data_IF_948472184870
#
_entry.id   IF_948472184870
#
_cell.length_a   1.000
_cell.length_b   1.000
_cell.length_c   1.000
_cell.angle_alpha   90.00
_cell.angle_beta   90.00
_cell.angle_gamma   90.00
#
_symmetry.space_group_name_H-M   'P 1'
#
loop_
_entity.id
_entity.type
_entity.pdbx_description
1 polymer ?
#
# COMPACT_ATOMS: atom_id res chain seq x y z
N UNK A 1 1.31 -6.28 15.31
CA UNK A 1 1.97 -5.57 16.59
C UNK A 1 2.67 -6.85 17.12
N UNK A 2 4.01 -7.09 16.92
CA UNK A 2 4.58 -8.48 18.02
C UNK A 2 6.27 -8.37 18.72
N UNK A 3 6.73 -6.73 18.36
CA UNK A 3 7.87 -7.03 18.58
C UNK A 3 8.47 -5.68 19.10
N UNK A 4 7.73 -4.71 19.54
CA UNK A 4 7.70 -3.23 19.53
C UNK A 4 6.96 -2.38 20.62
N UNK A 5 6.57 -3.15 21.19
CA UNK A 5 5.91 -2.37 22.67
C UNK A 5 4.66 -1.69 22.09
N UNK A 6 4.35 -1.33 20.73
CA UNK A 6 3.19 -0.31 20.27
C UNK A 6 1.89 -1.50 20.50
N UNK A 7 1.27 -1.71 21.37
CA UNK A 7 0.30 -2.05 21.33
C UNK A 7 -1.06 -1.05 21.75
N UNK A 8 -1.38 -0.72 21.31
CA UNK A 8 -2.17 0.84 21.49
C UNK A 8 -3.55 0.39 21.79
N UNK A 9 -4.25 -1.13 21.76
CA UNK A 9 -5.52 -1.78 21.88
C UNK A 9 -6.13 -2.38 20.34
N UNK A 10 -7.38 -2.38 20.31
CA UNK A 10 -8.57 -2.56 19.26
C UNK A 10 -8.09 -1.83 18.10
N UNK A 11 -7.52 -2.64 16.92
CA UNK A 11 -7.60 -1.65 15.86
C UNK A 11 -8.96 -1.01 15.48
N UNK A 12 -9.28 -0.02 15.26
CA UNK A 12 -10.52 0.81 14.67
C UNK A 12 -10.64 0.53 13.16
N UNK A 13 -12.14 0.25 13.52
CA UNK A 13 -12.84 -0.90 11.80
C UNK A 13 -12.30 0.02 10.17
N UNK A 14 -11.82 1.39 10.19
CA UNK A 14 -11.72 1.89 9.82
C UNK A 14 -10.14 1.74 8.85
N UNK A 15 -9.18 1.11 9.94
CA UNK A 15 -7.25 0.81 9.88
C UNK A 15 -7.28 -1.14 9.84
N UNK A 16 -8.57 -1.45 9.95
CA UNK A 16 -8.71 -2.85 9.97
C UNK A 16 -8.03 -3.04 9.01
N UNK A 17 -7.53 -4.49 8.49
CA UNK A 17 -7.29 -5.46 7.08
C UNK A 17 -6.86 -4.44 6.12
N UNK A 18 -6.51 -3.58 6.39
CA UNK A 18 -5.77 -2.38 5.23
C UNK A 18 -4.55 -3.27 4.48
N UNK A 19 -4.63 -3.16 3.46
CA UNK A 19 -3.01 -3.90 2.90
C UNK A 19 -1.92 -3.33 2.74
N UNK A 20 -1.05 -4.09 2.54
CA UNK A 20 0.50 -2.93 2.03
C UNK A 20 0.80 -1.77 1.45
N UNK A 21 -0.18 -1.93 0.23
CA UNK A 21 0.09 -1.19 -0.85
C UNK A 21 -1.36 0.31 0.20
N UNK A 22 -1.92 0.76 0.61
CA UNK A 22 -3.30 0.83 1.37
C UNK A 22 -2.27 1.48 2.39
N UNK A 23 -1.31 0.80 3.10
CA UNK A 23 -0.83 1.00 4.64
C UNK A 23 0.27 2.61 3.53
N UNK A 24 1.06 2.21 2.74
CA UNK A 24 1.29 2.84 1.92
C UNK A 24 1.44 4.27 1.26
N UNK A 25 -0.40 4.38 0.68
CA UNK A 25 -0.83 5.06 -0.01
C UNK A 25 -1.63 6.07 1.40
N UNK A 26 -1.37 5.52 2.81
CA UNK A 26 -1.96 7.03 3.82
C UNK A 26 -0.57 7.03 4.58
N UNK A 27 0.40 6.81 4.65
CA UNK A 27 1.96 6.87 5.10
C UNK A 27 2.44 8.74 4.88
N UNK A 28 2.20 9.02 5.58
CA UNK A 28 2.91 10.72 5.60
C UNK A 28 4.42 10.05 5.22
N UNK A 29 4.73 9.41 6.05
CA UNK A 29 6.41 9.18 5.79
C UNK A 29 7.06 7.55 5.25
N UNK A 30 7.56 7.95 4.29
CA UNK A 30 8.44 6.87 3.23
C UNK A 30 9.62 6.63 3.00
N UNK A 31 10.13 5.89 3.92
CA UNK A 31 11.91 6.07 4.00
C UNK A 31 11.92 4.48 3.30
N UNK A 32 11.09 3.79 2.86
CA UNK A 32 11.39 2.40 2.26
C UNK A 32 11.06 1.93 1.10
N UNK A 33 12.03 1.53 0.33
CA UNK A 33 12.12 1.24 -1.14
C UNK A 33 11.33 -0.19 -0.83
N UNK A 34 10.25 -0.91 -1.42
CA UNK A 34 9.69 -2.08 -1.58
C UNK A 34 9.77 -2.87 -3.23
N UNK A 35 10.88 -3.87 -2.81
CA UNK A 35 10.71 -4.77 -3.91
C UNK A 35 9.72 -6.30 -3.66
N UNK A 36 8.85 -6.40 -4.76
CA UNK A 36 8.13 -8.24 -4.08
C UNK A 36 8.32 -9.15 -5.71
N UNK A 37 9.12 -9.83 -5.22
CA UNK A 37 9.09 -10.75 -6.60
C UNK A 37 7.74 -11.81 -6.41
N UNK A 38 6.96 -12.23 -7.26
CA UNK A 38 6.00 -12.93 -7.70
C UNK A 38 5.98 -14.01 -8.63
N UNK A 39 5.85 -15.40 -7.92
CA UNK A 39 6.61 -16.06 -8.63
C UNK A 39 5.12 -16.85 -8.95
N UNK A 40 4.52 -17.06 -10.57
CA UNK A 40 3.40 -17.28 -10.90
C UNK A 40 3.70 -19.26 -11.37
N UNK A 41 3.63 -20.02 -10.66
CA UNK A 41 3.83 -21.70 -11.07
C UNK A 41 2.19 -22.09 -11.77
N UNK A 42 2.38 -23.08 -12.60
CA UNK A 42 0.89 -23.30 -12.81
C UNK A 42 0.45 -24.85 -11.55
N UNK A 43 -0.70 -23.92 -11.20
CA UNK A 43 -1.86 -24.21 -10.34
C UNK A 43 -1.97 -23.12 -8.86
N UNK A 44 -2.74 -23.66 -8.07
CA UNK A 44 -3.61 -22.41 -7.61
C UNK A 44 -2.34 -21.83 -6.83
N UNK A 45 -2.67 -20.21 -6.98
CA UNK A 45 -1.88 -19.71 -6.76
C UNK A 45 -0.85 -19.58 -5.16
N UNK A 46 0.06 -20.35 -5.01
CA UNK A 46 1.14 -20.34 -3.79
C UNK A 46 2.39 -19.26 -4.59
N UNK A 47 1.89 -18.26 -4.15
CA UNK A 47 2.79 -17.16 -4.00
C UNK A 47 4.05 -16.95 -3.21
N UNK A 48 5.44 -17.31 -3.35
CA UNK A 48 6.35 -17.60 -3.19
C UNK A 48 7.29 -16.84 -3.83
N UNK A 49 7.64 -15.30 -2.37
CA UNK A 49 8.35 -14.15 -3.07
C UNK A 49 8.76 -13.74 -2.10
N UNK A 50 10.13 -13.02 -2.06
CA UNK A 50 11.24 -12.69 -1.81
C UNK A 50 11.20 -11.05 -1.28
N UNK A 51 11.01 -10.15 -0.18
CA UNK A 51 10.58 -8.50 0.06
C UNK A 51 11.91 -8.39 0.38
N UNK A 52 12.69 -7.15 -0.33
CA UNK A 52 13.75 -6.32 -0.07
C UNK A 52 13.26 -5.29 0.34
N UNK A 53 13.52 -4.47 1.59
CA UNK A 53 13.26 -3.29 1.93
C UNK A 53 14.61 -2.50 2.12
N UNK A 54 14.53 -1.41 1.12
CA UNK A 54 15.93 -0.50 1.34
C UNK A 54 15.67 0.83 2.00
N UNK A 55 16.26 1.13 2.48
CA UNK A 55 16.75 2.56 3.32
C UNK A 55 16.62 3.44 2.13
N UNK A 56 15.84 4.64 2.35
CA UNK A 56 15.50 5.84 1.50
C UNK A 56 16.17 6.75 2.27
N UNK A 57 16.63 7.57 1.48
CA UNK A 57 16.53 9.17 2.32
C UNK A 57 15.62 9.35 2.74
N UNK A 58 15.32 10.26 3.78
CA UNK A 58 14.39 10.81 4.82
C UNK A 58 13.32 12.05 3.76
N UNK A 59 12.45 12.27 3.05
CA UNK A 59 11.70 13.05 2.62
C UNK A 59 10.95 13.64 3.78
N UNK A 60 11.03 15.01 2.92
CA UNK A 60 9.70 15.73 4.05
C UNK A 60 8.34 14.98 4.09
N UNK A 61 7.80 15.09 5.35
CA UNK A 61 6.61 14.45 5.06
C UNK A 61 5.32 14.84 4.59
N UNK A 62 5.14 13.70 3.56
CA UNK A 62 3.39 14.43 2.74
C UNK A 62 2.52 15.21 3.35
N UNK A 63 1.92 16.36 3.20
CA UNK A 63 0.58 16.88 3.87
C UNK A 63 0.03 16.53 2.81
N UNK A 64 -0.20 16.38 1.16
CA UNK A 64 -0.98 15.64 0.46
C UNK A 64 -1.33 14.18 0.19
N UNK A 65 -2.50 13.96 0.73
CA UNK A 65 -2.59 12.13 0.58
C UNK A 65 -4.05 12.23 -0.07
N UNK A 66 -4.20 10.41 -0.75
CA UNK A 66 -2.90 9.56 -1.03
C UNK A 66 -1.93 10.31 -1.87
N UNK A 67 -0.92 10.02 -2.12
CA UNK A 67 0.54 10.26 -2.95
C UNK A 67 0.23 10.43 -4.72
N UNK A 68 0.31 10.80 -5.45
CA UNK A 68 0.45 10.69 -7.24
C UNK A 68 0.64 8.87 -6.99
N UNK A 69 0.13 8.15 -7.92
CA UNK A 69 0.43 6.34 -8.23
C UNK A 69 1.84 6.34 -8.65
N UNK A 70 1.99 7.56 -9.17
CA UNK A 70 3.68 7.32 -9.74
C UNK A 70 4.50 7.58 -9.02
N UNK A 71 4.32 7.71 -8.00
CA UNK A 71 5.62 8.58 -6.41
C UNK A 71 5.41 6.94 -6.01
N UNK A 72 4.32 6.01 -5.97
CA UNK A 72 3.99 4.96 -5.31
C UNK A 72 4.74 3.46 -6.24
N UNK A 73 5.09 3.99 -7.48
CA UNK A 73 5.39 3.08 -8.38
C UNK A 73 7.17 3.32 -8.29
N UNK A 74 7.49 4.39 -8.03
CA UNK A 74 8.92 4.99 -8.09
C UNK A 74 9.22 3.74 -6.47
N UNK A 75 8.67 3.54 -5.09
CA UNK A 75 8.72 3.07 -4.10
C UNK A 75 8.46 1.53 -3.66
N UNK A 76 7.61 1.14 -4.35
CA UNK A 76 7.27 -0.23 -4.17
C UNK A 76 6.88 -0.88 -6.19
N UNK A 77 8.23 -1.93 -6.55
CA UNK A 77 8.36 -2.58 -7.77
C UNK A 77 7.89 -3.78 -7.50
N UNK A 78 6.81 -4.18 -8.22
CA UNK A 78 6.07 -6.05 -8.10
C UNK A 78 6.76 -6.42 -9.67
N UNK A 79 7.66 -7.20 -9.61
CA UNK A 79 8.27 -8.18 -10.29
C UNK A 79 7.41 -9.39 -10.87
N UNK A 80 6.43 -9.78 -11.44
CA UNK A 80 5.84 -10.88 -12.01
C UNK A 80 6.49 -11.84 -12.98
N UNK A 81 7.08 -13.44 -12.31
CA UNK A 81 7.48 -14.24 -13.01
C UNK A 81 6.78 -15.27 -13.46
N UNK A 82 5.93 -14.98 -14.27
CA UNK A 82 5.36 -16.84 -15.04
C UNK A 82 6.01 -17.10 -15.91
N UNK A 83 5.61 -18.74 -16.43
CA UNK A 83 6.19 -19.58 -16.96
C UNK A 83 5.90 -19.10 -18.92
N UNK A 84 6.41 -19.22 -19.89
CA UNK A 84 6.51 -18.82 -21.14
C UNK A 84 4.84 -19.31 -21.34
N UNK A 85 3.98 -18.72 -22.05
CA UNK A 85 2.62 -18.68 -22.66
C UNK A 85 1.73 -18.05 -21.36
N UNK A 86 2.21 -18.12 -20.19
CA UNK A 86 0.86 -17.66 -19.14
C UNK A 86 0.30 -16.29 -19.30
N UNK A 87 -0.69 -16.01 -19.46
CA UNK A 87 -2.00 -15.01 -19.81
C UNK A 87 -1.64 -14.66 -18.20
N UNK A 88 -1.04 -12.93 -18.43
CA UNK A 88 -2.03 -12.17 -16.96
C UNK A 88 -3.06 -11.85 -16.66
N UNK A 89 -4.18 -11.91 -16.44
CA UNK A 89 -5.13 -11.85 -16.53
C UNK A 89 -5.33 -10.83 -15.18
N UNK A 90 -6.72 -10.37 -15.09
CA UNK A 90 -7.21 -9.08 -14.36
C UNK A 90 -7.95 -10.19 -12.80
N UNK A 91 -7.71 -11.36 -13.16
CA UNK A 91 -8.34 -12.11 -11.78
C UNK A 91 -7.09 -12.88 -11.30
N UNK A 92 -5.78 -12.93 -11.80
CA UNK A 92 -4.74 -13.24 -11.25
C UNK A 92 -3.87 -12.25 -10.63
N UNK A 93 -4.42 -10.89 -10.62
CA UNK A 93 -3.95 -10.09 -10.18
C UNK A 93 -5.23 -9.50 -8.62
N UNK A 94 -5.86 -9.60 -8.65
CA UNK A 94 -7.46 -9.47 -8.06
C UNK A 94 -7.28 -10.82 -6.88
N UNK A 95 -6.29 -10.95 -6.97
CA UNK A 95 -5.76 -12.12 -5.91
C UNK A 95 -5.02 -11.67 -5.13
N UNK A 96 -4.11 -10.69 -5.60
CA UNK A 96 -2.77 -9.89 -4.90
C UNK A 96 -2.69 -8.93 -3.87
N UNK A 97 -1.78 -8.70 -3.10
CA UNK A 97 -2.16 -7.56 -2.17
C UNK A 97 -1.80 -6.14 -2.59
N UNK A 98 -1.51 -5.81 -4.37
CA UNK A 98 -1.02 -4.94 -4.90
C UNK A 98 -2.48 -4.17 -5.96
N UNK A 99 -3.37 -4.58 -5.19
CA UNK A 99 -4.92 -3.69 -5.39
C UNK A 99 -4.58 -3.08 -4.30
N UNK A 100 -5.22 -1.71 -4.60
CA UNK A 100 -5.60 -0.66 -3.13
C UNK A 100 -7.14 -0.39 -3.48
N UNK A 101 -8.15 -0.53 -2.22
CA UNK A 101 -9.47 -0.08 -1.80
C UNK A 101 -9.43 1.54 -1.59
N UNK A 102 -10.23 2.31 -3.28
CA UNK A 102 -10.35 4.00 -2.67
C UNK A 102 -10.98 4.28 -1.15
N UNK A 103 -12.35 3.28 -1.59
CA UNK A 103 -12.65 3.69 -0.35
C UNK A 103 -12.30 2.89 1.26
N UNK A 104 -11.67 1.88 1.30
CA UNK A 104 -10.56 1.82 2.56
C UNK A 104 -9.79 2.84 2.25
N UNK A 105 -8.94 3.41 2.08
CA UNK A 105 -8.02 4.72 1.76
C UNK A 105 -8.47 5.72 2.49
N UNK A 106 -9.62 6.04 1.69
CA UNK A 106 -10.39 7.53 2.33
C UNK A 106 -11.24 7.43 3.41
N UNK A 107 -11.73 5.92 4.21
CA UNK A 107 -11.82 5.77 5.21
C UNK A 107 -10.90 5.78 6.32
N UNK A 108 -9.45 5.12 5.55
CA UNK A 108 -8.65 5.47 6.91
C UNK A 108 -8.03 7.15 6.71
N UNK A 109 -8.14 7.85 5.72
CA UNK A 109 -7.42 8.91 5.92
C UNK A 109 -8.40 10.34 6.87
N UNK A 110 -9.41 10.16 6.95
CA UNK A 110 -10.42 10.68 7.09
C UNK A 110 -10.40 10.49 8.95
N UNK A 111 -10.39 9.33 9.25
CA UNK A 111 -10.66 8.53 10.11
C UNK A 111 -9.01 9.46 10.97
N UNK A 112 -7.69 9.22 10.70
CA UNK A 112 -6.69 9.24 10.73
C UNK A 112 -6.35 11.11 11.11
N UNK A 113 -7.39 12.22 10.04
CA UNK A 113 -7.23 13.17 10.15
C UNK A 113 -7.92 13.52 11.51
N UNK A 114 -9.31 13.37 11.79
CA UNK A 114 -9.71 13.69 13.18
C UNK A 114 -8.97 12.42 14.45
N UNK A 115 -8.39 11.89 14.00
CA UNK A 115 -7.95 10.94 15.22
C UNK A 115 -6.52 10.79 15.85
N UNK A 116 -5.80 10.96 14.62
CA UNK A 116 -4.31 11.19 14.73
C UNK A 116 -4.08 12.84 15.28
N UNK A 117 -2.97 13.19 15.53
CA UNK A 117 -2.58 14.34 15.34
C UNK A 117 -1.60 14.74 14.89
N UNK A 118 -0.57 13.62 14.43
CA UNK A 118 0.41 13.77 12.90
C UNK A 118 -0.55 13.40 12.11
N UNK A 119 -1.85 13.51 11.63
CA UNK A 119 -2.55 13.49 10.95
C UNK A 119 -3.28 14.90 10.73
N UNK A 120 -3.66 15.39 11.42
CA UNK A 120 -4.12 17.03 11.76
C UNK A 120 -4.25 17.96 10.09
N UNK A 121 -3.16 18.08 9.88
CA UNK A 121 -2.84 19.13 9.37
C UNK A 121 -2.89 18.39 7.32
N UNK A 122 -3.31 17.21 7.05
CA UNK A 122 -3.52 16.46 5.73
C UNK A 122 -4.44 17.13 4.89
N UNK A 123 -4.59 17.02 4.02
CA UNK A 123 -5.32 17.58 2.32
C UNK A 123 -5.14 16.35 1.81
N UNK A 124 -6.79 15.45 2.03
CA UNK A 124 -7.05 14.72 1.09
C UNK A 124 -7.33 14.94 -0.67
N UNK A 125 -6.75 14.68 -1.12
CA UNK A 125 -6.57 14.71 -2.61
C UNK A 125 -7.82 13.87 -3.35
N UNK A 126 -8.87 14.21 -3.53
CA UNK A 126 -10.08 13.15 -3.69
C UNK A 126 -9.92 13.15 -5.32
N UNK A 127 -8.79 14.07 -6.10
CA UNK A 127 -8.85 14.20 -7.77
C UNK A 127 -7.71 12.51 -7.55
N UNK A 128 -6.72 12.69 -7.10
CA UNK A 128 -5.85 11.64 -7.12
C UNK A 128 -7.13 10.00 -6.89
N UNK A 129 -7.37 10.42 -6.02
CA UNK A 129 -7.88 9.12 -5.53
C UNK A 129 -9.38 8.60 -6.30
N UNK A 130 -9.88 9.74 -7.09
CA UNK A 130 -10.81 9.33 -8.36
C UNK A 130 -10.10 9.06 -9.60
N UNK A 131 -9.32 9.52 -10.06
CA UNK A 131 -8.02 9.46 -11.32
C UNK A 131 -7.07 8.52 -11.77
N UNK A 132 -6.66 8.42 -10.51
CA UNK A 132 -4.98 7.65 -10.70
C UNK A 132 -5.19 6.24 -9.71
N UNK A 133 -5.88 6.18 -8.23
CA UNK A 133 -6.37 4.97 -8.11
C UNK A 133 -7.51 4.11 -8.95
N UNK A 134 -7.13 2.99 -9.08
CA UNK A 134 -8.25 1.77 -9.47
C UNK A 134 -9.97 1.94 -8.78
#
# INVERSE_FOLDING_TARGET
SYANNCWIGNVPAELEGLTFLEEQCIARARSTHCTVKIEAEHGPLKSHGNVCIFSQEPRSLECVLPPPINVLCDEVAVILVASPGTIITDELLNGTPFLVRRSKILNALLWLKLNNPLYSDIEVSYEWLLNEYP
#
